data_IF_462944166837
#
_entry.id   IF_462944166837
#
_cell.length_a   1.000
_cell.length_b   1.000
_cell.length_c   1.000
_cell.angle_alpha   90.00
_cell.angle_beta   90.00
_cell.angle_gamma   90.00
#
_symmetry.space_group_name_H-M   'P 1'
#
loop_
_entity.id
_entity.type
_entity.pdbx_description
1 polymer ?
#
# COMPACT_ATOMS: atom_id res chain seq x y z
N UNK A 1 17.81 -14.65 8.35
CA UNK A 1 16.61 -14.44 8.96
C UNK A 1 15.86 -13.03 8.37
N UNK A 2 15.17 -13.77 7.41
CA UNK A 2 14.59 -12.18 6.41
C UNK A 2 13.14 -11.67 7.36
N UNK A 3 13.86 -10.84 8.32
CA UNK A 3 12.68 -10.21 9.19
C UNK A 3 11.49 -9.04 7.98
N UNK A 4 10.17 -10.36 8.29
CA UNK A 4 9.75 -9.13 6.72
C UNK A 4 9.20 -8.43 6.94
N UNK A 5 9.53 -7.33 5.64
CA UNK A 5 10.05 -5.49 5.74
C UNK A 5 8.57 -4.85 6.20
N UNK A 6 7.34 -5.50 6.04
CA UNK A 6 5.78 -5.16 5.49
C UNK A 6 5.10 -5.39 7.03
N UNK A 7 5.38 -5.96 7.95
CA UNK A 7 4.54 -5.47 9.45
C UNK A 7 4.40 -4.71 10.06
N UNK A 8 3.57 -4.21 10.61
CA UNK A 8 3.75 -3.17 11.56
C UNK A 8 4.63 -2.44 11.91
N UNK A 9 4.92 -3.60 12.73
CA UNK A 9 6.78 -3.69 13.92
C UNK A 9 7.90 -3.56 13.14
N UNK A 10 7.79 -3.88 11.54
CA UNK A 10 8.92 -3.87 10.91
C UNK A 10 9.03 -2.42 10.01
N UNK A 11 7.69 -1.81 9.70
CA UNK A 11 7.30 -0.59 9.75
C UNK A 11 7.69 0.44 10.27
N UNK A 12 7.41 0.15 11.32
CA UNK A 12 7.31 1.42 12.63
C UNK A 12 9.36 1.23 13.15
N UNK A 13 10.00 -0.05 12.91
CA UNK A 13 11.15 -0.11 13.64
C UNK A 13 12.24 0.71 12.52
N UNK A 14 11.95 0.21 11.16
CA UNK A 14 12.33 1.02 10.05
C UNK A 14 12.33 2.42 9.98
N UNK A 15 11.25 3.07 10.23
CA UNK A 15 11.27 4.28 10.09
C UNK A 15 11.59 5.29 11.23
N UNK A 16 11.37 4.90 12.26
CA UNK A 16 11.72 5.23 13.73
C UNK A 16 13.59 5.16 13.83
N UNK A 17 14.39 4.14 13.33
CA UNK A 17 15.72 3.58 13.10
C UNK A 17 16.55 5.21 12.04
N UNK A 18 15.70 5.89 10.87
CA UNK A 18 15.70 6.17 9.73
C UNK A 18 14.80 7.96 10.48
N UNK A 19 14.49 7.80 11.84
CA UNK A 19 13.96 9.44 12.05
C UNK A 19 13.21 9.85 11.49
N UNK A 20 11.94 8.94 10.80
CA UNK A 20 11.03 9.43 9.41
C UNK A 20 10.12 10.18 10.77
N UNK A 21 9.80 11.48 9.90
CA UNK A 21 8.69 12.36 10.44
C UNK A 21 7.02 12.11 10.68
N UNK A 22 6.77 11.35 11.57
CA UNK A 22 5.09 11.31 11.52
C UNK A 22 4.14 11.78 10.72
N UNK A 23 4.49 13.18 10.43
CA UNK A 23 3.69 13.65 9.17
C UNK A 23 4.48 14.53 8.17
N UNK A 24 5.12 13.78 7.39
CA UNK A 24 6.34 13.89 6.51
C UNK A 24 4.94 14.17 5.21
N UNK A 25 5.46 14.83 4.27
CA UNK A 25 5.08 15.71 3.03
C UNK A 25 4.52 14.59 2.14
N UNK A 26 4.95 13.76 1.45
CA UNK A 26 4.43 12.37 0.45
C UNK A 26 5.01 11.18 0.64
N UNK A 27 4.32 10.45 0.52
CA UNK A 27 4.25 9.01 0.24
C UNK A 27 4.22 8.64 -0.80
N UNK A 28 4.99 7.98 -1.53
CA UNK A 28 4.90 7.04 -2.82
C UNK A 28 5.12 5.46 -2.39
N UNK A 29 4.38 5.24 -3.11
CA UNK A 29 4.48 3.26 -2.80
C UNK A 29 4.46 2.74 -4.15
N UNK A 30 5.29 2.22 -4.97
CA UNK A 30 5.54 1.52 -6.29
C UNK A 30 6.01 0.76 -6.53
N UNK A 31 5.93 -0.70 -5.22
CA UNK A 31 6.93 -1.83 -5.76
C UNK A 31 5.97 -2.96 -6.28
N UNK A 32 4.67 -3.07 -7.41
CA UNK A 32 4.00 -3.62 -8.06
C UNK A 32 3.66 -5.31 -7.11
N UNK A 33 3.24 -5.02 -5.68
CA UNK A 33 2.79 -5.99 -5.10
C UNK A 33 1.81 -6.21 -3.67
N UNK A 34 2.41 -5.50 -2.45
CA UNK A 34 0.97 -5.43 -1.70
C UNK A 34 1.02 -3.92 -1.00
N UNK A 35 0.76 -3.03 -1.90
CA UNK A 35 0.44 -1.81 -1.69
C UNK A 35 -0.50 -1.51 -0.64
N UNK A 36 -1.43 -1.56 -0.57
CA UNK A 36 -2.63 -1.91 0.21
C UNK A 36 -2.55 -2.28 1.74
N UNK A 37 -1.49 -3.55 1.66
CA UNK A 37 -1.15 -3.92 3.05
C UNK A 37 -0.26 -3.06 3.30
N UNK A 38 1.04 -2.70 2.81
CA UNK A 38 1.85 -1.51 3.12
C UNK A 38 1.41 -0.21 4.16
N UNK A 39 0.66 0.40 2.90
CA UNK A 39 0.01 1.35 3.22
C UNK A 39 -0.90 1.67 4.32
N UNK A 40 -1.76 0.58 4.70
CA UNK A 40 -2.49 0.44 6.01
C UNK A 40 -1.74 0.16 7.02
N UNK A 41 -0.17 -0.55 6.99
CA UNK A 41 0.32 -0.38 8.30
C UNK A 41 1.14 0.22 8.35
N UNK A 42 1.63 1.42 7.49
CA UNK A 42 2.30 2.69 7.92
C UNK A 42 1.17 3.65 8.67
N UNK A 43 0.00 3.50 8.04
CA UNK A 43 -0.98 4.23 8.84
C UNK A 43 -1.21 4.03 10.10
N UNK A 44 -1.75 2.76 10.39
CA UNK A 44 -1.91 1.64 11.39
C UNK A 44 -0.66 2.48 12.55
N UNK A 45 0.21 2.29 12.42
CA UNK A 45 1.31 2.79 12.96
C UNK A 45 1.38 4.19 13.55
N UNK A 46 0.56 4.90 12.73
CA UNK A 46 0.87 6.74 13.37
C UNK A 46 1.02 7.57 12.47
N UNK A 47 2.11 7.22 10.84
CA UNK A 47 2.35 8.16 10.15
C UNK A 47 1.28 8.70 9.36
N UNK A 48 1.38 10.22 9.04
CA UNK A 48 -0.16 10.71 8.23
C UNK A 48 0.80 11.68 7.16
N UNK A 49 1.23 11.16 6.23
CA UNK A 49 2.05 11.73 5.04
C UNK A 49 0.17 12.46 4.33
N UNK A 50 1.15 14.06 3.74
CA UNK A 50 0.00 15.10 3.36
C UNK A 50 -0.26 14.49 1.77
N UNK A 51 0.41 13.71 1.34
CA UNK A 51 0.32 13.15 -0.03
C UNK A 51 0.59 11.88 -0.09
N UNK A 52 -0.34 10.78 -0.66
CA UNK A 52 0.02 10.01 -0.98
C UNK A 52 -0.03 9.05 -2.43
N UNK A 53 1.02 9.12 -3.30
CA UNK A 53 0.75 8.38 -4.17
C UNK A 53 0.94 7.22 -4.39
N UNK A 54 0.52 6.01 -4.65
CA UNK A 54 0.65 4.78 -4.82
C UNK A 54 -0.41 3.82 -6.55
N UNK A 55 0.34 2.75 -6.50
CA UNK A 55 -0.27 2.11 -7.41
C UNK A 55 -1.52 1.57 -7.21
N UNK A 56 -2.46 1.20 -8.25
CA UNK A 56 -3.95 0.35 -8.04
C UNK A 56 -3.21 0.00 -9.13
N UNK A 57 -4.30 -1.87 -8.93
CA UNK A 57 -4.63 -2.67 -10.40
C UNK A 57 -6.02 -2.10 -10.92
N UNK A 58 -6.47 -1.48 -12.12
CA UNK A 58 -6.91 -1.26 -13.18
C UNK A 58 -7.47 -2.17 -13.47
N UNK A 59 -6.99 -3.13 -13.62
CA UNK A 59 -7.84 -4.69 -14.56
C UNK A 59 -9.03 -4.67 -13.20
N UNK A 60 -9.42 -4.40 -12.22
CA UNK A 60 -10.51 -4.95 -11.23
C UNK A 60 -11.12 -3.00 -11.27
N UNK A 61 -11.90 -3.02 -12.11
CA UNK A 61 -12.90 -1.77 -12.24
C UNK A 61 -13.56 -1.72 -10.81
N UNK A 62 -14.01 -0.45 -10.28
CA UNK A 62 -15.06 0.16 -9.64
C UNK A 62 -16.84 -0.53 -9.74
N UNK A 63 -17.41 -0.95 -8.77
CA UNK A 63 -17.14 -0.93 -7.55
C UNK A 63 -16.39 -1.88 -7.10
N UNK A 64 -15.89 -2.90 -7.83
CA UNK A 64 -14.98 -4.24 -6.94
C UNK A 64 -14.00 -4.02 -6.29
N UNK A 65 -14.10 -4.74 -5.20
CA UNK A 65 -12.57 -4.29 -4.16
C UNK A 65 -12.52 -5.79 -4.28
N UNK A 66 -10.97 -5.83 -4.51
CA UNK A 66 -10.05 -6.89 -4.65
C UNK A 66 -9.13 -6.43 -4.07
N UNK A 67 -8.01 -7.17 -2.95
CA UNK A 67 -6.62 -6.65 -2.14
C UNK A 67 -6.35 -8.04 -2.16
N UNK A 68 -4.33 -7.87 -2.88
CA UNK A 68 -3.71 -8.72 -2.49
C UNK A 68 -3.19 -9.30 -1.38
N UNK A 69 -3.79 -10.26 -0.58
CA UNK A 69 -3.51 -10.50 0.54
C UNK A 69 -2.63 -11.23 0.68
N UNK A 70 -1.30 -10.57 1.24
CA UNK A 70 -0.30 -11.32 1.58
C UNK A 70 -0.50 -12.63 2.81
N UNK A 71 -0.76 -13.80 2.65
CA UNK A 71 -0.69 -14.82 3.74
C UNK A 71 0.97 -15.27 4.45
N UNK A 72 1.12 -14.56 5.20
CA UNK A 72 2.35 -14.64 5.42
C UNK A 72 2.65 -15.89 6.85
N UNK A 73 2.84 -17.17 5.78
CA UNK A 73 2.83 -18.09 6.97
C UNK A 73 4.12 -18.77 6.95
N UNK A 74 5.06 -18.33 5.29
CA UNK A 74 6.06 -19.10 4.63
C UNK A 74 6.95 -18.02 4.14
N UNK A 75 8.45 -18.14 3.72
CA UNK A 75 9.28 -17.62 3.02
C UNK A 75 8.30 -17.68 1.29
N UNK A 76 7.98 -18.85 1.25
CA UNK A 76 7.80 -19.32 -0.30
C UNK A 76 5.62 -19.12 -0.51
N UNK A 77 5.67 -18.16 0.33
CA UNK A 77 3.86 -17.19 0.18
C UNK A 77 4.51 -15.93 -0.41
N UNK A 78 4.89 -15.67 -1.07
CA UNK A 78 5.63 -14.50 -1.53
C UNK A 78 5.29 -14.84 -2.61
N UNK A 79 4.56 -14.31 -3.55
CA UNK A 79 4.26 -14.07 -5.18
C UNK A 79 4.98 -13.01 -5.49
N UNK A 80 5.69 -13.24 -6.37
CA UNK A 80 6.30 -11.99 -7.10
C UNK A 80 5.63 -10.85 -7.81
N UNK A 81 6.43 -9.89 -8.06
CA UNK A 81 5.43 -8.81 -8.88
C UNK A 81 5.11 -9.04 -10.48
N UNK A 82 3.81 -8.11 -10.59
CA UNK A 82 3.33 -8.16 -11.61
C UNK A 82 4.48 -8.91 -13.32
N UNK A 83 5.70 -8.80 -13.41
CA UNK A 83 6.94 -8.41 -14.16
C UNK A 83 7.37 -10.24 -13.89
N UNK A 84 7.28 -11.00 -13.13
CA UNK A 84 7.74 -11.88 -13.20
C UNK A 84 7.10 -13.68 -13.13
N UNK A 85 6.17 -13.18 -13.60
CA UNK A 85 5.10 -14.57 -14.16
C UNK A 85 3.26 -13.75 -14.50
N UNK A 86 2.55 -14.59 -15.24
CA UNK A 86 1.68 -14.62 -16.10
C UNK A 86 0.47 -14.04 -15.56
N UNK A 87 0.55 -13.86 -14.44
CA UNK A 87 -0.70 -13.94 -13.67
C UNK A 87 -0.48 -12.01 -13.29
N UNK A 88 -1.69 -11.94 -13.19
CA UNK A 88 -2.12 -10.12 -13.69
C UNK A 88 -2.52 -9.65 -12.17
N UNK A 89 -2.37 -10.61 -11.03
CA UNK A 89 -2.87 -9.99 -9.48
C UNK A 89 -1.46 -9.33 -9.16
N UNK A 90 -1.92 -8.42 -8.56
CA UNK A 90 -0.52 -7.41 -7.46
C UNK A 90 -2.13 -6.17 -6.87
N UNK A 91 -0.78 -5.56 -6.00
CA UNK A 91 -1.70 -4.50 -5.41
C UNK A 91 -3.14 -4.87 -4.86
N UNK A 92 -3.83 -3.69 -5.25
CA UNK A 92 -5.31 -4.18 -5.26
C UNK A 92 -6.14 -2.92 -5.99
N UNK A 93 -7.67 -3.14 -6.05
CA UNK A 93 -8.43 -1.97 -6.68
C UNK A 93 -8.58 -0.69 -6.44
N UNK A 94 -8.48 0.00 -7.39
CA UNK A 94 -9.08 1.32 -6.61
C UNK A 94 -10.43 1.46 -5.93
N UNK A 95 -11.21 0.99 -5.93
CA UNK A 95 -11.95 0.83 -4.73
C UNK A 95 -11.81 0.28 -3.24
N UNK A 96 -11.36 -0.70 -3.42
CA UNK A 96 -10.47 -1.44 -2.38
C UNK A 96 -9.05 -0.01 -1.08
N UNK A 97 -8.57 0.61 -1.99
CA UNK A 97 -7.80 1.66 -1.22
C UNK A 97 -8.51 2.66 -1.03
N UNK A 98 -9.43 3.20 -1.78
CA UNK A 98 -10.30 3.88 -1.07
C UNK A 98 -11.13 3.70 0.02
N UNK A 99 -11.60 2.32 0.17
CA UNK A 99 -12.12 1.98 1.85
C UNK A 99 -10.94 2.02 2.56
N UNK A 100 -10.01 1.30 2.26
CA UNK A 100 -8.78 1.24 3.03
C UNK A 100 -8.61 2.91 3.77
N UNK A 101 -8.37 3.79 2.91
CA UNK A 101 -7.95 4.96 3.48
C UNK A 101 -8.69 6.19 4.00
N UNK A 102 -10.10 5.76 3.73
CA UNK A 102 -11.22 6.18 4.14
C UNK A 102 -11.32 6.71 6.10
N UNK A 103 -10.88 5.42 6.47
CA UNK A 103 -10.70 5.73 8.35
C UNK A 103 -9.85 6.17 8.68
N UNK A 104 -8.97 6.42 7.76
CA UNK A 104 -7.44 7.59 8.30
C UNK A 104 -7.75 8.84 7.82
N UNK A 105 -9.29 9.64 7.03
CA UNK A 105 -9.09 10.91 6.43
C UNK A 105 -8.76 11.05 5.53
N UNK A 106 -8.74 10.01 4.46
CA UNK A 106 -8.00 10.92 3.00
C UNK A 106 -9.27 10.54 2.39
N UNK A 107 -9.15 11.04 1.06
CA UNK A 107 -9.86 11.27 0.03
C UNK A 107 -8.82 11.08 -1.49
N UNK A 108 -9.80 10.81 -2.30
CA UNK A 108 -9.31 10.65 -3.74
C UNK A 108 -9.07 11.63 -4.44
N UNK A 109 -7.66 12.03 -4.95
CA UNK A 109 -7.32 13.21 -5.50
C UNK A 109 -7.89 13.05 -7.14
N UNK A 110 -6.90 11.84 -7.42
CA UNK A 110 -6.71 12.14 -8.94
C UNK A 110 -5.94 10.59 -9.39
N UNK A 111 -6.36 9.96 -10.51
CA UNK A 111 -6.41 8.79 -10.79
C UNK A 111 -5.63 8.83 -12.63
N UNK A 112 -4.44 8.03 -12.18
CA UNK A 112 -3.49 8.64 -13.83
C UNK A 112 -3.44 7.02 -14.12
N UNK A 113 -4.04 6.09 -15.26
CA UNK A 113 -3.75 4.58 -15.54
C UNK A 113 -3.93 3.66 -14.30
N UNK A 114 -2.41 3.73 -13.71
CA UNK A 114 -2.22 3.03 -12.48
C UNK A 114 -1.66 3.29 -11.33
N UNK A 115 -1.43 4.27 -11.44
CA UNK A 115 -1.19 5.59 -10.29
C UNK A 115 -2.51 6.21 -9.84
N UNK A 116 -2.77 6.72 -8.40
CA UNK A 116 -3.52 6.92 -7.71
C UNK A 116 -3.21 7.77 -6.62
N UNK A 117 -3.36 9.20 -6.87
CA UNK A 117 -3.12 10.26 -5.57
C UNK A 117 -4.48 10.37 -4.51
N UNK A 118 -3.97 10.39 -3.33
CA UNK A 118 -5.20 10.78 -2.10
C UNK A 118 -4.16 11.66 -1.39
N UNK A 119 -5.28 12.82 -0.84
CA UNK A 119 -4.54 13.60 0.46
C UNK A 119 -5.84 13.51 1.44
N UNK A 120 -5.57 14.07 2.15
CA UNK A 120 -6.14 14.13 4.07
C UNK A 120 -7.78 15.48 3.15
N UNK A 121 -8.20 14.62 4.02
CA UNK A 121 -9.40 15.75 3.91
C UNK A 121 -9.31 17.48 5.65
#
# INVERSE_FOLDING_TARGET
>A
MHAFIWSESVVQNIFERYSVSKNFTILKLDFDSYECSVLENILRVGYRPELIHTDFNPIFPPPGIVISIYNATTKNDWKPALWSNDNLFYGCSLSALSKLLRPFDYILLDVDFWEVIYIPT
#
